data_IF_287920964561
#
_entry.id   IF_287920964561
#
_cell.length_a   1.000
_cell.length_b   1.000
_cell.length_c   1.000
_cell.angle_alpha   90.00
_cell.angle_beta   90.00
_cell.angle_gamma   90.00
#
_symmetry.space_group_name_H-M   'P 1'
#
loop_
_entity.id
_entity.type
_entity.pdbx_description
1 polymer ?
#
# COMPACT_ATOMS: atom_id res chain seq x y z
N UNK A 1 -10.11 -13.91 -34.50
CA UNK A 1 -10.32 -14.71 -33.18
C UNK A 1 -10.78 -14.47 -32.26
N UNK A 2 -11.76 -14.38 -31.24
CA UNK A 2 -12.62 -14.09 -29.94
C UNK A 2 -10.94 -14.22 -29.49
N UNK A 3 -11.08 -13.09 -28.26
CA UNK A 3 -10.17 -12.84 -27.23
C UNK A 3 -10.44 -13.75 -26.43
N UNK A 4 -9.38 -14.68 -25.80
CA UNK A 4 -9.90 -15.51 -24.24
C UNK A 4 -10.25 -14.21 -22.96
N UNK A 5 -11.43 -15.58 -22.55
CA UNK A 5 -12.14 -14.02 -21.43
C UNK A 5 -11.07 -13.56 -20.70
N UNK A 6 -9.94 -13.93 -20.12
CA UNK A 6 -9.12 -13.94 -19.09
C UNK A 6 -8.29 -12.93 -19.46
N UNK A 7 -7.98 -12.59 -20.92
CA UNK A 7 -7.53 -11.57 -21.47
C UNK A 7 -8.25 -10.10 -21.72
N UNK A 8 -10.01 -10.39 -21.79
CA UNK A 8 -10.74 -9.33 -21.98
C UNK A 8 -10.67 -8.73 -20.38
N UNK A 9 -10.67 -9.57 -19.75
CA UNK A 9 -10.59 -8.86 -18.43
C UNK A 9 -9.71 -7.92 -18.28
N UNK A 10 -8.66 -8.82 -18.34
CA UNK A 10 -7.36 -7.87 -17.95
C UNK A 10 -7.30 -6.34 -18.98
N UNK A 11 -8.10 -6.41 -20.09
CA UNK A 11 -8.07 -5.11 -20.76
C UNK A 11 -9.04 -4.24 -20.53
N UNK A 12 -10.36 -4.44 -19.70
CA UNK A 12 -11.25 -4.08 -19.06
C UNK A 12 -10.48 -2.94 -17.73
N UNK A 13 -9.49 -3.94 -16.98
CA UNK A 13 -8.47 -3.71 -16.12
C UNK A 13 -8.04 -2.36 -16.04
N UNK A 14 -7.31 -3.14 -17.07
CA UNK A 14 -6.30 -1.69 -17.72
C UNK A 14 -7.19 -0.37 -17.97
N UNK A 15 -8.17 -0.71 -18.71
CA UNK A 15 -8.91 0.60 -19.85
C UNK A 15 -9.34 1.32 -18.25
N UNK A 16 -9.99 0.95 -17.17
CA UNK A 16 -10.46 1.57 -16.32
C UNK A 16 -8.96 2.15 -14.98
N UNK A 17 -7.83 1.64 -15.50
CA UNK A 17 -6.66 2.28 -14.66
C UNK A 17 -6.65 1.47 -13.58
N UNK A 18 -6.69 0.27 -13.34
CA UNK A 18 -6.24 -1.04 -11.99
C UNK A 18 -4.97 -1.03 -12.19
N UNK A 19 -4.30 -1.19 -10.60
CA UNK A 19 -3.26 -1.24 -10.72
C UNK A 19 -2.57 -2.60 -11.12
N UNK A 20 -1.48 -2.83 -11.60
CA UNK A 20 -1.10 -4.27 -12.00
C UNK A 20 -0.88 -5.48 -11.21
N UNK A 21 -1.03 -5.36 -9.37
CA UNK A 21 -1.68 -6.47 -8.71
C UNK A 21 -2.86 -6.03 -8.19
N UNK A 22 -3.64 -5.35 -8.19
CA UNK A 22 -4.92 -5.74 -8.76
C UNK A 22 -5.69 -6.78 -9.80
N UNK A 23 -5.08 -5.84 -11.36
CA UNK A 23 -5.24 -6.95 -11.87
C UNK A 23 -4.47 -8.55 -11.93
N UNK A 24 -3.54 -8.67 -11.69
CA UNK A 24 -3.28 -10.11 -11.25
C UNK A 24 -4.56 -10.78 -10.43
N UNK A 25 -4.73 -10.13 -9.05
CA UNK A 25 -5.14 -10.99 -7.85
C UNK A 25 -6.61 -11.03 -9.13
N UNK A 26 -7.31 -10.16 -9.38
CA UNK A 26 -8.50 -10.68 -10.35
C UNK A 26 -8.48 -11.39 -10.88
N UNK A 27 -7.40 -11.92 -11.85
CA UNK A 27 -7.46 -12.61 -12.75
C UNK A 27 -7.16 -14.20 -12.01
N UNK A 28 -6.16 -14.05 -11.08
CA UNK A 28 -6.57 -15.50 -10.44
C UNK A 28 -7.45 -15.52 -9.53
N UNK A 29 -8.50 -14.85 -9.26
CA UNK A 29 -9.67 -15.09 -8.39
C UNK A 29 -10.78 -15.93 -9.62
N UNK A 30 -11.08 -15.37 -10.77
CA UNK A 30 -11.68 -15.33 -11.79
C UNK A 30 -11.27 -16.70 -12.55
N UNK A 31 -9.84 -17.01 -12.62
CA UNK A 31 -9.31 -18.69 -13.04
C UNK A 31 -9.87 -19.93 -12.14
N UNK A 32 -9.75 -19.19 -11.00
CA UNK A 32 -9.81 -20.37 -9.71
C UNK A 32 -11.68 -20.72 -9.73
N UNK A 33 -12.52 -19.39 -9.89
CA UNK A 33 -13.94 -19.72 -10.25
C UNK A 33 -14.11 -20.42 -11.29
N UNK A 34 -13.32 -20.17 -12.38
CA UNK A 34 -13.30 -20.64 -13.72
C UNK A 34 -12.93 -22.72 -13.32
N UNK A 35 -11.87 -22.95 -12.42
CA UNK A 35 -11.32 -24.19 -12.48
C UNK A 35 -12.32 -25.15 -11.56
N UNK A 36 -13.02 -24.10 -10.14
CA UNK A 36 -13.85 -24.50 -9.41
C UNK A 36 -15.22 -25.50 -10.14
N UNK A 37 -15.33 -25.50 -11.40
CA UNK A 37 -16.34 -25.47 -12.63
C UNK A 37 -15.59 -26.10 -13.51
N UNK A 38 -15.06 -27.02 -13.60
CA UNK A 38 -14.25 -28.11 -14.53
C UNK A 38 -14.15 -26.82 -15.75
N UNK A 39 -13.84 -25.68 -15.52
CA UNK A 39 -13.41 -24.99 -17.05
C UNK A 39 -14.74 -24.58 -17.67
N UNK A 40 -16.16 -24.58 -17.02
CA UNK A 40 -17.48 -24.00 -17.39
C UNK A 40 -17.29 -22.52 -17.54
N UNK A 41 -17.83 -21.94 -18.34
CA UNK A 41 -17.80 -20.49 -18.87
C UNK A 41 -18.38 -19.76 -18.35
N UNK A 42 -18.23 -18.50 -17.41
CA UNK A 42 -18.60 -17.79 -16.85
C UNK A 42 -19.93 -17.01 -17.16
N UNK A 43 -20.33 -16.96 -18.11
CA UNK A 43 -21.51 -16.44 -19.03
C UNK A 43 -22.37 -17.75 -18.97
N UNK A 44 -22.29 -19.23 -18.81
CA UNK A 44 -23.07 -20.01 -18.53
C UNK A 44 -23.75 -19.86 -16.81
N UNK A 45 -22.80 -19.40 -15.92
CA UNK A 45 -22.97 -19.37 -14.61
C UNK A 45 -23.71 -17.94 -13.63
N UNK A 46 -24.12 -17.90 -12.53
CA UNK A 46 -24.80 -17.06 -12.26
C UNK A 46 -24.78 -16.58 -10.76
N UNK A 47 -25.98 -16.04 -9.69
CA UNK A 47 -25.30 -15.93 -8.55
C UNK A 47 -25.35 -17.30 -7.78
N UNK A 48 -25.69 -18.47 -7.97
CA UNK A 48 -25.69 -19.87 -7.27
C UNK A 48 -24.34 -20.01 -7.36
N UNK A 49 -24.02 -20.14 -8.63
CA UNK A 49 -22.55 -20.47 -8.66
C UNK A 49 -21.50 -19.63 -8.18
N UNK A 50 -21.22 -18.37 -7.56
CA UNK A 50 -20.68 -17.22 -7.40
C UNK A 50 -21.31 -17.45 -5.71
N UNK A 51 -22.18 -17.87 -5.20
CA UNK A 51 -22.26 -18.35 -3.99
C UNK A 51 -21.63 -19.48 -3.28
N UNK A 52 -22.46 -20.61 -4.21
CA UNK A 52 -21.42 -21.62 -3.68
C UNK A 52 -19.78 -21.81 -3.83
N UNK A 53 -19.38 -21.45 -4.88
CA UNK A 53 -17.66 -20.93 -4.73
C UNK A 53 -17.43 -20.20 -3.50
N UNK A 54 -17.82 -19.09 -3.02
CA UNK A 54 -17.65 -17.91 -2.30
C UNK A 54 -18.15 -19.34 -0.90
N UNK A 55 -19.17 -20.20 -0.53
CA UNK A 55 -18.87 -21.07 0.51
C UNK A 55 -17.86 -22.18 0.75
N UNK A 56 -17.40 -23.13 -0.46
CA UNK A 56 -16.41 -23.23 -0.49
C UNK A 56 -15.32 -22.54 0.01
N UNK A 57 -14.72 -22.03 -0.62
CA UNK A 57 -13.60 -20.20 -0.23
C UNK A 57 -13.46 -20.73 1.26
N UNK A 58 -15.16 -20.33 2.17
CA UNK A 58 -14.98 -19.88 3.79
C UNK A 58 -14.98 -21.37 4.35
N UNK A 59 -15.54 -21.89 4.21
CA UNK A 59 -15.72 -23.66 4.62
C UNK A 59 -14.71 -24.55 4.42
N UNK A 60 -14.42 -24.74 3.01
CA UNK A 60 -13.04 -25.44 2.98
C UNK A 60 -11.87 -25.08 2.87
N UNK A 61 -11.66 -24.06 2.02
CA UNK A 61 -10.67 -22.80 1.91
C UNK A 61 -10.26 -22.42 2.72
N UNK A 62 -10.70 -22.41 4.06
CA UNK A 62 -10.74 -21.91 5.49
C UNK A 62 -9.96 -20.28 5.24
N UNK A 63 -10.45 -19.87 4.16
CA UNK A 63 -10.10 -18.19 3.87
C UNK A 63 -10.93 -17.35 4.73
N UNK A 64 -9.98 -16.18 5.32
CA UNK A 64 -10.37 -14.70 6.13
C UNK A 64 -11.76 -13.97 4.81
N UNK A 65 -12.79 -13.75 5.62
CA UNK A 65 -13.67 -12.68 5.43
C UNK A 65 -13.34 -11.59 4.14
N UNK A 66 -11.62 -11.19 4.55
CA UNK A 66 -11.15 -10.50 3.97
C UNK A 66 -10.92 -11.32 2.21
N UNK A 67 -10.19 -12.22 2.19
CA UNK A 67 -9.72 -12.81 1.33
C UNK A 67 -11.32 -12.95 0.13
N UNK A 68 -11.90 -13.71 0.86
CA UNK A 68 -13.50 -14.00 0.66
C UNK A 68 -14.14 -12.94 -0.01
N UNK A 69 -14.15 -12.08 0.25
CA UNK A 69 -15.00 -10.10 0.00
C UNK A 69 -13.60 -10.30 -1.38
N UNK A 70 -12.62 -10.21 -1.49
CA UNK A 70 -11.79 -9.97 -2.73
C UNK A 70 -12.17 -10.89 -3.66
N UNK A 71 -12.33 -12.00 -3.46
CA UNK A 71 -12.69 -13.29 -4.63
C UNK A 71 -13.99 -12.27 -5.26
N UNK A 72 -14.81 -12.22 -4.04
CA UNK A 72 -16.31 -11.74 -4.66
C UNK A 72 -16.01 -10.25 -5.35
N UNK A 73 -15.79 -9.44 -4.99
CA UNK A 73 -15.48 -8.18 -5.80
C UNK A 73 -14.70 -8.64 -7.17
N UNK A 74 -13.93 -9.56 -7.54
CA UNK A 74 -13.36 -10.17 -8.70
C UNK A 74 -14.42 -10.58 -9.31
N UNK A 75 -15.32 -11.37 -8.98
CA UNK A 75 -16.16 -12.08 -9.46
C UNK A 75 -17.36 -11.05 -10.04
N UNK A 76 -17.80 -10.06 -9.16
CA UNK A 76 -18.86 -8.91 -9.45
C UNK A 76 -18.02 -8.07 -10.63
N UNK A 77 -17.09 -7.84 -10.73
CA UNK A 77 -15.89 -6.71 -11.48
C UNK A 77 -16.41 -7.87 -13.26
N UNK A 78 -16.10 -9.23 -13.49
CA UNK A 78 -16.12 -9.85 -14.59
C UNK A 78 -17.52 -9.59 -14.76
N UNK A 79 -18.70 -9.98 -14.07
CA UNK A 79 -20.00 -9.89 -14.22
C UNK A 79 -20.24 -8.73 -15.04
N UNK A 80 -20.20 -7.81 -14.25
CA UNK A 80 -20.72 -6.56 -14.68
C UNK A 80 -19.76 -5.76 -15.87
N UNK A 81 -18.47 -5.87 -15.77
CA UNK A 81 -17.73 -4.99 -16.47
C UNK A 81 -17.35 -5.76 -17.74
N UNK A 82 -17.04 -7.32 -17.71
CA UNK A 82 -17.13 -7.89 -19.17
C UNK A 82 -17.95 -8.38 -19.57
N UNK A 83 -18.76 -9.18 -18.94
CA UNK A 83 -20.00 -10.11 -19.46
C UNK A 83 -21.20 -9.52 -19.50
N UNK A 84 -20.79 -7.89 -18.94
CA UNK A 84 -22.44 -7.31 -19.09
C UNK A 84 -23.73 -8.05 -18.78
N UNK A 85 -23.20 -8.98 -17.63
CA UNK A 85 -24.37 -9.51 -16.91
C UNK A 85 -24.50 -8.75 -15.38
N UNK A 86 -26.05 -8.38 -15.32
CA UNK A 86 -26.03 -8.16 -13.62
C UNK A 86 -26.28 -9.40 -12.89
N UNK A 87 -25.76 -9.16 -11.72
CA UNK A 87 -25.43 -10.11 -10.60
C UNK A 87 -26.20 -8.93 -9.19
N UNK A 88 -27.39 -9.43 -8.77
CA UNK A 88 -28.28 -8.82 -7.79
C UNK A 88 -27.17 -9.12 -6.28
N UNK A 89 -26.92 -8.04 -5.56
CA UNK A 89 -26.14 -8.32 -4.66
C UNK A 89 -26.75 -8.58 -4.06
N UNK A 90 -27.77 -8.67 -3.49
CA UNK A 90 -28.14 -9.24 -2.33
C UNK A 90 -28.55 -10.55 -2.22
N UNK A 91 -28.38 -11.21 -3.43
CA UNK A 91 -28.28 -12.13 -3.24
C UNK A 91 -26.40 -13.22 -3.30
N UNK A 92 -25.46 -12.05 -2.94
CA UNK A 92 -23.75 -12.42 -2.93
C UNK A 92 -23.77 -11.24 -1.54
N UNK A 93 -24.53 -11.77 -0.44
CA UNK A 93 -23.80 -11.03 0.79
C UNK A 93 -22.08 -10.95 1.42
N UNK A 94 -21.61 -9.83 1.29
CA UNK A 94 -20.04 -9.69 1.86
C UNK A 94 -20.08 -10.38 3.33
N UNK A 95 -18.54 -11.21 3.34
CA UNK A 95 -18.76 -11.59 4.70
C UNK A 95 -18.14 -10.60 5.82
N UNK A 96 -18.95 -10.61 7.27
CA UNK A 96 -18.34 -9.74 8.38
C UNK A 96 -16.99 -9.54 8.58
N UNK A 97 -16.83 -8.51 8.29
CA UNK A 97 -15.28 -8.42 8.79
C UNK A 97 -15.00 -8.20 10.39
N UNK A 98 -14.55 -8.81 10.93
CA UNK A 98 -14.01 -8.67 12.69
C UNK A 98 -13.12 -6.87 12.45
N UNK A 99 -13.75 -6.12 13.43
CA UNK A 99 -13.21 -4.85 13.79
C UNK A 99 -12.16 -5.05 14.49
N UNK A 100 -11.25 -4.99 14.31
CA UNK A 100 -9.95 -4.93 15.24
C UNK A 100 -8.97 -3.60 15.50
N UNK A 101 -8.51 -3.18 16.63
CA UNK A 101 -8.10 -2.27 17.15
C UNK A 101 -6.54 -2.58 16.52
N UNK A 102 -6.41 -0.97 16.01
CA UNK A 102 -5.23 -0.84 15.41
C UNK A 102 -3.88 -1.04 16.54
N UNK A 103 -2.80 -2.04 16.17
CA UNK A 103 -1.78 -2.06 17.32
C UNK A 103 -0.78 -0.95 17.10
N UNK A 104 -0.54 0.00 18.16
CA UNK A 104 0.12 0.84 18.22
C UNK A 104 1.10 0.69 19.58
N UNK A 105 2.65 1.32 19.00
CA UNK A 105 3.53 1.61 20.20
C UNK A 105 3.71 2.81 20.50
N UNK A 106 4.33 2.30 22.01
CA UNK A 106 4.32 3.67 22.89
C UNK A 106 5.51 4.20 22.63
N UNK A 107 6.25 5.38 22.65
CA UNK A 107 7.26 6.07 22.17
C UNK A 107 8.55 5.40 22.17
N UNK A 108 8.64 5.03 23.52
CA UNK A 108 9.41 3.93 23.74
C UNK A 108 10.05 2.66 22.85
N UNK A 109 8.96 2.00 22.83
CA UNK A 109 8.93 0.78 21.78
C UNK A 109 9.60 1.26 20.74
N UNK A 110 9.05 2.70 19.87
CA UNK A 110 9.06 2.75 18.55
C UNK A 110 10.81 3.29 18.51
N UNK A 111 11.07 3.69 19.48
CA UNK A 111 12.66 4.23 19.68
C UNK A 111 13.21 2.81 20.11
N UNK A 112 13.45 2.07 20.31
CA UNK A 112 13.75 0.77 20.20
C UNK A 112 13.68 -0.04 19.12
N UNK A 113 12.70 -0.09 18.63
CA UNK A 113 12.22 -0.94 17.33
C UNK A 113 13.61 -0.05 16.44
N UNK A 114 13.58 1.47 16.29
CA UNK A 114 14.31 1.87 15.46
C UNK A 114 15.74 1.64 15.59
N UNK A 115 16.00 1.65 17.04
CA UNK A 115 17.39 1.39 17.38
C UNK A 115 18.01 -0.08 16.63
N UNK A 116 17.45 -1.31 16.54
CA UNK A 116 17.43 -2.63 15.69
C UNK A 116 16.74 -2.19 14.26
N UNK A 117 16.97 -1.25 13.51
CA UNK A 117 17.26 -1.27 12.64
C UNK A 117 18.43 -0.08 12.18
N UNK A 118 18.64 -0.52 10.32
CA UNK A 118 19.92 -0.46 9.86
C UNK A 118 19.48 0.40 8.37
N UNK A 119 20.79 1.14 8.06
CA UNK A 119 20.65 1.66 6.15
C UNK A 119 19.76 2.02 5.96
N UNK A 120 19.14 1.79 4.71
CA UNK A 120 18.27 2.66 4.06
C UNK A 120 16.89 2.09 4.80
N UNK A 121 16.36 1.02 5.27
CA UNK A 121 15.23 -0.11 6.07
C UNK A 121 14.90 1.04 7.58
N UNK A 122 16.32 1.60 8.14
CA UNK A 122 15.65 2.35 9.37
C UNK A 122 14.95 3.30 8.62
N UNK A 123 15.99 4.29 7.97
CA UNK A 123 15.54 5.65 7.29
C UNK A 123 14.01 5.45 6.48
N UNK A 124 13.22 4.60 6.35
CA UNK A 124 12.51 4.31 5.79
C UNK A 124 11.09 4.36 6.80
N UNK A 125 11.63 3.44 8.06
CA UNK A 125 10.78 3.14 9.16
C UNK A 125 10.72 4.79 9.77
N UNK A 126 11.54 5.42 9.53
CA UNK A 126 11.88 6.80 10.43
C UNK A 126 10.47 7.77 9.87
N UNK A 127 10.50 7.63 8.35
CA UNK A 127 9.72 8.33 7.30
C UNK A 127 8.35 7.57 7.62
N UNK A 128 7.80 6.23 7.91
CA UNK A 128 6.76 6.21 8.00
C UNK A 128 5.94 6.38 9.29
N UNK A 129 7.18 6.41 10.19
CA UNK A 129 7.00 7.30 12.14
C UNK A 129 6.55 8.91 11.77
N UNK A 130 7.68 8.76 11.07
CA UNK A 130 7.60 11.10 11.38
C UNK A 130 6.67 11.61 10.38
N UNK A 131 6.58 10.82 9.55
CA UNK A 131 5.45 11.65 7.81
C UNK A 131 4.32 10.86 7.93
N UNK A 132 4.29 9.58 8.53
CA UNK A 132 2.80 9.27 8.62
C UNK A 132 2.68 8.36 7.24
N UNK A 133 3.40 8.44 6.30
CA UNK A 133 3.04 7.06 4.65
C UNK A 133 2.75 6.02 4.80
N UNK A 134 1.98 5.64 3.84
CA UNK A 134 1.76 4.43 3.64
C UNK A 134 3.21 3.60 2.99
N UNK A 135 3.10 2.09 3.33
CA UNK A 135 4.45 1.75 3.05
C UNK A 135 4.37 1.64 1.04
N UNK A 136 3.24 1.81 0.65
CA UNK A 136 3.61 1.56 -1.07
C UNK A 136 4.06 2.93 -1.05
N UNK A 137 3.24 4.09 -0.45
CA UNK A 137 3.53 6.20 -0.23
C UNK A 137 5.74 5.98 -0.14
N UNK A 138 6.11 5.52 0.56
CA UNK A 138 7.37 5.57 0.98
C UNK A 138 8.14 4.92 -0.12
N UNK A 139 8.00 3.24 -0.52
CA UNK A 139 8.63 3.15 -1.49
C UNK A 139 9.00 3.94 -2.92
N UNK A 140 8.05 4.24 -3.09
CA UNK A 140 7.62 4.86 -4.44
C UNK A 140 8.08 6.77 -4.48
N UNK A 141 8.38 7.10 -2.97
CA UNK A 141 8.86 8.62 -3.07
C UNK A 141 9.95 8.40 -4.07
N UNK A 142 9.80 9.73 -4.89
CA UNK A 142 10.93 10.33 -5.70
C UNK A 142 11.54 11.23 -5.51
N UNK A 143 12.90 11.24 -6.11
CA UNK A 143 13.72 12.74 -5.51
C UNK A 143 12.90 14.16 -5.56
N UNK A 144 12.38 14.43 -6.46
CA UNK A 144 11.48 15.44 -6.17
C UNK A 144 10.22 15.66 -5.85
N UNK A 145 10.05 14.72 -4.60
CA UNK A 145 8.75 14.61 -4.05
C UNK A 145 9.50 15.11 -2.82
N UNK A 146 10.48 15.41 -1.68
CA UNK A 146 11.54 15.85 -0.97
C UNK A 146 11.84 16.94 -0.82
N UNK A 147 11.17 18.31 -0.13
CA UNK A 147 11.18 19.27 -0.09
C UNK A 147 11.74 19.46 1.13
N UNK A 148 13.33 20.13 1.29
CA UNK A 148 14.12 20.51 2.36
C UNK A 148 14.55 22.02 2.58
N UNK A 149 13.86 22.69 2.23
CA UNK A 149 13.85 24.04 2.13
C UNK A 149 12.36 24.19 3.20
N UNK A 150 10.73 24.02 2.82
CA UNK A 150 10.32 24.04 3.26
C UNK A 150 9.76 22.44 4.14
N UNK A 151 10.69 21.68 4.85
CA UNK A 151 10.87 20.35 5.15
C UNK A 151 9.23 19.87 5.29
N UNK A 152 8.98 19.27 4.12
CA UNK A 152 7.94 18.77 3.65
C UNK A 152 8.16 17.94 2.82
N UNK A 153 6.97 16.72 2.23
CA UNK A 153 7.39 15.57 1.28
C UNK A 153 5.69 15.51 0.82
N UNK A 154 6.05 15.33 -0.39
CA UNK A 154 4.41 15.39 -1.15
C UNK A 154 4.34 13.89 -1.57
N UNK A 155 2.94 13.64 -0.77
CA UNK A 155 2.75 12.02 -1.56
C UNK A 155 1.78 12.29 -2.65
N UNK A 156 2.16 11.69 -3.50
CA UNK A 156 1.65 11.33 -4.53
C UNK A 156 0.84 10.33 -5.04
N UNK A 157 -1.10 10.67 -5.25
CA UNK A 157 -1.55 9.19 -5.22
C UNK A 157 -2.19 9.23 -6.63
N UNK A 158 -2.09 8.13 -7.26
CA UNK A 158 -1.72 7.55 -8.19
C UNK A 158 -3.22 7.59 -9.16
N UNK A 159 -4.50 7.20 -8.03
CA UNK A 159 -5.70 6.96 -8.39
C UNK A 159 -6.88 8.01 -8.09
N UNK A 160 -6.79 9.35 -8.45
CA UNK A 160 -7.79 10.00 -8.04
C UNK A 160 -7.90 10.70 -6.64
N UNK A 161 -7.20 9.85 -5.91
CA UNK A 161 -6.47 11.11 -4.96
C UNK A 161 -5.94 12.34 -5.13
N UNK A 162 -6.32 13.35 -4.34
CA UNK A 162 -5.23 14.20 -4.28
C UNK A 162 -4.49 14.46 -3.71
N UNK A 163 -2.85 14.99 -4.08
CA UNK A 163 -1.74 14.98 -3.82
C UNK A 163 -1.64 15.57 -1.95
N UNK A 164 -1.26 14.83 -1.65
CA UNK A 164 -0.92 15.73 -0.15
C UNK A 164 0.55 15.95 0.44
N UNK A 165 0.83 16.72 1.34
CA UNK A 165 1.77 17.55 2.12
C UNK A 165 1.90 17.00 3.35
N UNK A 166 3.13 16.12 3.74
CA UNK A 166 3.32 15.43 5.32
C UNK A 166 4.74 16.23 5.41
N UNK A 167 4.69 16.70 6.75
CA UNK A 167 5.83 16.89 7.55
C UNK A 167 7.11 15.97 7.28
N UNK A 168 8.22 16.46 6.69
CA UNK A 168 10.19 15.95 6.62
C UNK A 168 10.51 15.81 7.93
N UNK A 169 10.66 14.88 8.54
CA UNK A 169 11.31 14.98 10.01
C UNK A 169 12.72 15.59 10.23
N UNK A 170 13.24 16.65 10.50
CA UNK A 170 14.48 16.94 10.82
C UNK A 170 15.11 16.24 11.21
N UNK A 171 15.45 15.35 11.86
CA UNK A 171 16.51 14.44 12.24
C UNK A 171 16.29 13.23 11.16
N UNK A 172 15.63 13.07 10.14
CA UNK A 172 16.04 12.23 9.43
C UNK A 172 16.92 12.99 7.82
N UNK A 173 17.12 14.23 7.91
CA UNK A 173 17.65 15.40 6.97
C UNK A 173 18.56 14.66 6.29
N UNK A 174 20.04 15.19 7.22
CA UNK A 174 21.04 14.54 7.21
C UNK A 174 21.57 13.32 6.70
N UNK A 175 20.52 11.73 6.94
CA UNK A 175 20.81 10.42 5.94
C UNK A 175 19.80 10.51 4.54
N UNK A 176 18.94 11.51 4.68
CA UNK A 176 17.91 11.79 3.44
C UNK A 176 18.76 11.96 2.47
N UNK A 177 19.48 12.96 2.74
CA UNK A 177 20.70 14.07 1.98
C UNK A 177 22.03 13.21 1.40
N UNK A 178 22.49 11.92 2.42
CA UNK A 178 23.60 10.83 1.97
C UNK A 178 22.78 9.93 1.07
N UNK A 179 21.16 9.22 1.20
CA UNK A 179 20.48 9.08 0.64
C UNK A 179 20.50 9.24 -0.88
N UNK A 180 19.87 10.67 -1.16
CA UNK A 180 20.27 11.17 -2.41
C UNK A 180 21.38 11.17 -3.19
N UNK A 181 22.00 11.67 -2.58
CA UNK A 181 23.81 11.08 -3.05
C UNK A 181 24.22 9.95 -3.76
N UNK A 182 23.67 8.67 -2.61
CA UNK A 182 23.44 7.53 -3.04
C UNK A 182 23.14 7.26 -4.92
N UNK A 183 21.65 7.71 -4.81
CA UNK A 183 20.55 7.63 -5.39
C UNK A 183 21.44 7.81 -7.02
N UNK A 184 21.86 9.12 -6.71
CA UNK A 184 22.88 10.42 -7.72
C UNK A 184 23.98 9.31 -8.65
N UNK A 185 24.74 8.75 -7.76
CA UNK A 185 25.74 8.30 -8.22
C UNK A 185 25.01 6.73 -9.06
N UNK A 186 24.39 5.80 -8.16
CA UNK A 186 23.32 4.70 -8.92
C UNK A 186 23.12 5.28 -10.68
N UNK A 187 22.39 5.99 -9.82
CA UNK A 187 21.71 6.99 -11.58
C UNK A 187 22.73 7.26 -12.79
N UNK A 188 23.88 8.16 -12.51
CA UNK A 188 25.28 8.11 -13.27
C UNK A 188 25.58 6.65 -13.98
N UNK A 189 25.94 5.86 -12.97
CA UNK A 189 26.23 4.76 -13.71
C UNK A 189 25.08 3.61 -14.44
N UNK A 190 24.00 3.68 -14.27
CA UNK A 190 23.08 3.02 -15.01
C UNK A 190 22.87 4.06 -16.10
N UNK A 191 23.15 4.96 -16.39
CA UNK A 191 23.02 6.12 -17.35
C UNK A 191 24.68 5.87 -18.63
N UNK A 192 25.72 5.16 -17.92
CA UNK A 192 26.81 4.93 -18.83
C UNK A 192 26.62 3.57 -18.66
N UNK A 193 25.80 2.77 -18.13
CA UNK A 193 25.38 1.26 -18.76
C UNK A 193 24.21 1.22 -19.89
N UNK A 194 23.90 2.42 -20.40
CA UNK A 194 22.77 2.31 -21.62
C UNK A 194 21.04 2.43 -20.69
N UNK A 195 21.08 1.98 -19.28
CA UNK A 195 19.79 2.32 -18.26
C UNK A 195 19.29 3.93 -18.20
N UNK A 196 18.65 4.01 -16.84
CA UNK A 196 18.52 5.05 -16.33
C UNK A 196 17.10 5.81 -16.48
N UNK A 197 16.34 4.73 -17.47
CA UNK A 197 14.98 4.94 -17.31
C UNK A 197 13.94 4.40 -15.78
N UNK A 198 13.31 5.04 -15.56
CA UNK A 198 12.31 4.96 -14.79
C UNK A 198 10.92 4.94 -15.33
N UNK A 199 9.93 3.47 -14.94
CA UNK A 199 8.69 3.88 -14.72
C UNK A 199 7.81 5.10 -14.33
N UNK A 200 7.27 5.77 -15.47
CA UNK A 200 6.60 7.32 -15.34
C UNK A 200 5.09 7.12 -15.03
N UNK A 201 4.28 7.39 -13.60
CA UNK A 201 3.05 7.11 -14.32
C UNK A 201 2.00 8.11 -15.59
N UNK A 202 0.89 6.87 -15.49
CA UNK A 202 -0.34 7.74 -16.45
C UNK A 202 0.77 8.08 -18.18
N UNK A 203 0.56 9.24 -18.94
CA UNK A 203 0.38 9.74 -19.99
C UNK A 203 2.05 10.91 -20.01
N UNK A 204 2.37 10.43 -18.49
CA UNK A 204 3.98 11.50 -18.57
C UNK A 204 5.17 10.95 -19.38
N UNK A 205 5.09 10.14 -19.88
CA UNK A 205 6.13 9.31 -20.78
C UNK A 205 5.89 9.64 -21.92
N UNK A 206 4.42 9.93 -22.42
CA UNK A 206 4.58 10.76 -23.81
C UNK A 206 4.32 12.08 -23.33
N UNK A 207 3.86 12.92 -22.48
CA UNK A 207 4.32 13.96 -22.46
C UNK A 207 5.28 14.79 -22.09
N UNK A 208 6.75 13.45 -21.51
CA UNK A 208 8.04 14.44 -21.68
C UNK A 208 8.96 13.31 -21.66
N UNK A 209 9.18 13.15 -23.08
CA UNK A 209 9.43 11.80 -23.48
C UNK A 209 11.37 11.82 -22.90
N UNK A 210 12.08 12.97 -22.03
CA UNK A 210 12.89 12.52 -21.70
C UNK A 210 12.61 12.56 -19.58
N UNK A 211 11.79 12.23 -19.72
CA UNK A 211 11.74 13.09 -17.83
C UNK A 211 11.74 11.33 -17.01
N UNK A 212 11.49 10.36 -17.92
CA UNK A 212 12.20 8.92 -17.02
C UNK A 212 13.92 9.02 -17.02
N UNK A 213 14.34 9.66 -17.53
CA UNK A 213 15.71 9.56 -17.55
C UNK A 213 16.46 10.63 -16.83
N UNK A 214 15.45 11.50 -16.27
CA UNK A 214 15.97 12.89 -15.35
C UNK A 214 15.58 11.92 -14.24
N UNK A 215 16.84 13.38 -13.33
CA UNK A 215 17.35 12.31 -11.75
C UNK A 215 15.75 12.74 -10.60
N UNK A 216 15.35 14.01 -10.97
CA UNK A 216 14.41 14.29 -10.60
C UNK A 216 12.92 13.25 -10.23
N UNK A 217 12.66 12.32 -11.52
CA UNK A 217 11.93 11.40 -11.32
C UNK A 217 12.49 9.77 -10.73
N UNK A 218 13.91 9.99 -10.24
CA UNK A 218 14.01 8.35 -9.96
C UNK A 218 13.87 8.25 -8.45
N UNK A 219 13.35 7.31 -8.03
CA UNK A 219 12.59 6.81 -7.11
C UNK A 219 13.92 7.00 -5.59
N UNK A 220 13.53 7.57 -4.61
CA UNK A 220 14.38 8.09 -3.39
C UNK A 220 14.69 6.35 -2.74
N UNK A 221 14.23 5.07 -3.03
CA UNK A 221 14.88 3.99 -2.51
C UNK A 221 14.82 3.21 -3.96
N UNK A 222 15.61 3.23 -4.75
CA UNK A 222 15.88 2.24 -5.63
C UNK A 222 16.13 0.65 -5.37
N UNK A 223 15.80 0.31 -6.36
CA UNK A 223 16.06 -1.65 -6.21
C UNK A 223 17.47 -1.54 -6.53
N UNK A 224 17.77 -2.83 -6.06
CA UNK A 224 19.30 -3.04 -6.10
C UNK A 224 19.88 -3.16 -7.43
N UNK A 225 19.20 -4.18 -8.54
CA UNK A 225 19.01 -4.89 -9.62
C UNK A 225 17.76 -4.39 -10.49
N UNK A 226 18.20 -4.14 -11.85
CA UNK A 226 17.05 -3.90 -12.64
C UNK A 226 16.16 -4.88 -13.05
N UNK A 227 15.09 -4.46 -13.43
CA UNK A 227 13.99 -5.19 -13.73
C UNK A 227 13.08 -5.46 -15.10
N UNK A 228 12.55 -6.30 -15.39
CA UNK A 228 11.92 -6.55 -16.40
C UNK A 228 10.20 -5.59 -16.06
N UNK A 229 10.17 -4.23 -17.12
CA UNK A 229 8.67 -3.93 -16.13
C UNK A 229 7.76 -4.87 -17.08
N UNK A 230 6.64 -5.32 -16.59
CA UNK A 230 5.67 -6.66 -16.52
C UNK A 230 4.92 -6.08 -17.81
N UNK A 231 4.20 -4.86 -17.75
CA UNK A 231 3.42 -4.11 -18.57
C UNK A 231 4.17 -3.34 -20.36
N UNK A 232 5.39 -3.02 -19.94
CA UNK A 232 5.65 -2.42 -21.34
C UNK A 232 7.17 -3.26 -22.03
N UNK A 233 7.11 -4.31 -21.01
CA UNK A 233 8.64 -4.93 -21.45
C UNK A 233 9.87 -4.41 -21.34
N UNK A 234 9.95 -3.17 -20.71
CA UNK A 234 11.47 -2.74 -20.51
C UNK A 234 12.02 -2.79 -19.65
N UNK A 235 13.45 -3.08 -19.40
CA UNK A 235 14.52 -3.01 -18.32
C UNK A 235 14.38 -2.14 -17.78
N UNK A 236 14.51 -1.82 -16.27
CA UNK A 236 14.23 -0.55 -15.58
C UNK A 236 14.42 -0.50 -14.56
N UNK A 237 15.15 0.30 -13.56
CA UNK A 237 15.15 0.33 -12.16
C UNK A 237 13.78 0.56 -10.95
N UNK A 238 13.69 -0.36 -10.84
CA UNK A 238 12.00 -0.19 -9.58
C UNK A 238 12.46 0.58 -8.99
N UNK A 239 11.41 0.66 -7.60
CA UNK A 239 11.79 0.81 -6.57
C UNK A 239 11.96 -0.37 -5.59
N UNK A 240 12.86 -0.13 -4.39
CA UNK A 240 13.09 -1.60 -3.56
C UNK A 240 11.82 -1.94 -3.01
N UNK A 241 11.92 -3.43 -3.09
CA UNK A 241 10.77 -4.38 -3.03
C UNK A 241 10.22 -3.94 -1.13
N UNK A 242 9.13 -4.35 -1.37
CA UNK A 242 8.42 -3.46 -0.23
C UNK A 242 8.12 -4.64 0.82
N UNK A 243 8.56 -6.17 0.34
CA UNK A 243 8.62 -6.97 1.51
C UNK A 243 9.64 -6.94 2.46
N UNK A 244 11.06 -6.54 1.63
CA UNK A 244 12.34 -6.51 2.49
C UNK A 244 12.38 -6.32 3.95
N UNK A 245 11.71 -4.49 3.68
CA UNK A 245 11.05 -3.41 5.06
C UNK A 245 10.20 -4.55 5.85
N UNK A 246 9.10 -4.87 5.27
CA UNK A 246 8.29 -5.96 6.48
C UNK A 246 9.00 -6.75 6.58
N UNK A 247 9.88 -7.39 6.76
CA UNK A 247 10.89 -8.61 7.30
C UNK A 247 11.81 -7.77 8.01
N UNK A 248 12.10 -6.45 7.76
CA UNK A 248 13.20 -5.43 8.68
C UNK A 248 12.63 -5.37 10.05
N UNK A 249 11.40 -4.96 9.78
CA UNK A 249 10.44 -4.11 10.51
C UNK A 249 10.02 -5.39 11.78
N UNK A 250 9.75 -6.22 11.35
CA UNK A 250 9.41 -7.67 12.05
C UNK A 250 10.33 -7.78 12.65
N UNK A 251 11.52 -8.29 12.41
CA UNK A 251 12.88 -8.25 13.19
C UNK A 251 13.17 -8.04 14.07
N UNK A 252 13.65 -6.85 13.59
CA UNK A 252 13.72 -5.34 14.51
C UNK A 252 12.52 -5.42 15.76
N UNK A 253 11.42 -5.64 15.52
CA UNK A 253 10.18 -5.98 16.98
C UNK A 253 10.72 -6.90 17.53
N UNK A 254 11.00 -8.40 17.24
CA UNK A 254 11.46 -9.11 17.98
C UNK A 254 12.79 -9.14 18.78
N UNK A 255 13.91 -8.44 18.22
CA UNK A 255 15.16 -8.07 18.61
C UNK A 255 14.76 -7.25 19.54
N UNK A 256 14.43 -6.15 19.56
CA UNK A 256 13.72 -4.92 20.33
C UNK A 256 12.74 -5.42 21.83
N UNK A 257 12.48 -6.80 21.88
CA UNK A 257 11.65 -7.57 22.96
C UNK A 257 10.27 -6.79 22.78
N UNK A 258 9.68 -6.32 21.75
CA UNK A 258 8.54 -5.87 21.46
C UNK A 258 7.52 -6.99 21.74
N UNK A 259 6.81 -7.28 22.28
CA UNK A 259 5.53 -8.44 22.66
C UNK A 259 4.02 -7.91 21.39
N UNK A 260 4.08 -7.20 20.73
CA UNK A 260 3.45 -6.82 19.86
C UNK A 260 3.42 -7.38 18.55
N UNK A 261 2.38 -7.63 17.62
CA UNK A 261 2.46 -7.28 15.90
C UNK A 261 2.53 -6.31 14.80
N UNK A 262 4.08 -6.07 14.70
CA UNK A 262 4.87 -4.89 14.41
C UNK A 262 4.50 -5.45 12.88
N UNK A 263 4.34 -4.13 12.34
CA UNK A 263 4.18 -4.59 10.83
C UNK A 263 4.66 -2.63 10.11
N UNK A 264 5.21 -2.61 9.19
CA UNK A 264 4.92 -0.86 8.47
C UNK A 264 4.39 -0.20 8.54
N UNK A 265 2.30 -0.52 8.59
CA UNK A 265 1.24 0.45 9.46
C UNK A 265 1.30 0.17 10.86
N UNK A 266 2.11 -0.14 11.28
CA UNK A 266 2.38 -0.08 12.95
C UNK A 266 2.90 1.01 13.52
N UNK A 267 4.13 1.58 12.75
CA UNK A 267 4.13 2.83 12.44
C UNK A 267 3.57 3.61 11.97
N UNK A 268 2.88 4.17 10.80
CA UNK A 268 2.01 4.60 10.47
C UNK A 268 0.47 5.31 11.62
N UNK A 269 -0.04 4.02 12.37
CA UNK A 269 -0.72 3.73 13.47
C UNK A 269 -0.01 4.57 14.63
N UNK A 270 0.84 4.28 15.17
CA UNK A 270 1.98 5.10 16.09
C UNK A 270 1.68 6.71 15.81
N UNK A 271 1.98 7.50 14.51
CA UNK A 271 2.42 8.34 14.10
C UNK A 271 1.03 8.77 14.35
N UNK A 272 -0.18 8.44 13.60
CA UNK A 272 -1.42 8.95 13.95
C UNK A 272 -1.95 9.23 15.55
N UNK A 273 -1.92 8.14 16.81
CA UNK A 273 -2.33 7.79 17.78
C UNK A 273 -0.93 9.32 18.61
N UNK A 274 0.02 9.25 18.37
CA UNK A 274 0.75 10.37 18.88
C UNK A 274 1.03 11.86 18.33
N UNK A 275 0.78 11.74 17.46
CA UNK A 275 -0.07 13.49 17.08
C UNK A 275 -1.40 13.65 17.86
N UNK A 276 -2.56 12.88 18.07
CA UNK A 276 -3.73 13.12 18.91
C UNK A 276 -3.37 13.16 20.04
N UNK A 277 -2.42 12.10 20.56
CA UNK A 277 -1.75 12.37 22.16
C UNK A 277 -1.10 13.79 22.31
N UNK A 278 -0.54 14.35 21.10
CA UNK A 278 -0.02 15.79 21.14
C UNK A 278 -0.61 16.92 21.43
N UNK A 279 -2.37 16.87 21.22
CA UNK A 279 -2.52 17.80 21.17
C UNK A 279 -3.23 17.91 19.72
N UNK A 280 -2.87 17.58 18.60
CA UNK A 280 -3.20 17.86 17.27
C UNK A 280 -4.46 17.32 17.31
N UNK A 281 -5.58 18.12 16.23
CA UNK A 281 -6.84 17.59 15.91
C UNK A 281 -7.49 16.64 15.16
N UNK A 282 -8.37 16.18 15.12
CA UNK A 282 -8.19 14.55 14.23
C UNK A 282 -8.63 15.23 12.74
N UNK A 283 -9.11 16.38 12.72
CA UNK A 283 -8.87 16.80 10.80
C UNK A 283 -7.70 16.81 10.28
N UNK A 284 -6.48 17.29 11.08
CA UNK A 284 -5.46 17.58 10.75
C UNK A 284 -4.87 16.40 10.25
N UNK A 285 -5.24 15.43 11.36
CA UNK A 285 -4.16 13.90 10.82
C UNK A 285 -5.06 13.35 10.26
N UNK A 286 -6.25 13.65 9.87
CA UNK A 286 -7.22 13.26 8.83
C UNK A 286 -6.45 13.22 7.37
N UNK A 287 -6.19 14.69 7.33
CA UNK A 287 -5.56 15.34 6.31
C UNK A 287 -4.19 14.74 5.91
N UNK A 288 -3.11 14.86 6.88
CA UNK A 288 -1.36 14.12 6.83
C UNK A 288 -1.84 12.57 6.74
N UNK A 289 -2.97 11.73 6.81
CA UNK A 289 -2.95 10.52 6.36
C UNK A 289 -3.61 10.54 5.29
N UNK A 290 -4.21 11.13 4.82
CA UNK A 290 -4.50 11.04 3.44
C UNK A 290 -6.27 9.84 3.73
N UNK A 291 -6.68 10.38 4.51
CA UNK A 291 -8.17 9.52 4.48
C UNK A 291 -9.35 9.76 4.11
N UNK A 292 -10.04 9.52 3.06
CA UNK A 292 -11.27 10.04 2.61
C UNK A 292 -12.37 10.17 3.47
N UNK A 293 -12.75 9.05 4.42
CA UNK A 293 -13.59 9.42 5.63
C UNK A 293 -13.12 9.37 6.94
N UNK A 294 -13.27 10.50 7.76
CA UNK A 294 -13.11 11.00 9.18
C UNK A 294 -13.21 9.33 9.86
N UNK A 295 -13.80 8.22 9.50
CA UNK A 295 -14.51 7.32 10.42
C UNK A 295 -13.11 6.46 10.41
N UNK A 296 -12.27 6.77 9.39
CA UNK A 296 -11.21 6.02 9.03
C UNK A 296 -10.24 6.51 10.26
N UNK A 297 -10.10 7.52 10.59
CA UNK A 297 -9.22 8.15 11.84
C UNK A 297 -9.91 8.25 13.15
N UNK A 298 -11.10 7.93 13.07
CA UNK A 298 -11.64 7.88 14.45
C UNK A 298 -11.54 6.90 15.31
N UNK A 299 -10.74 5.43 14.38
CA UNK A 299 -10.22 4.04 14.88
C UNK A 299 -8.54 4.72 16.12
N UNK A 300 -8.12 5.78 15.63
CA UNK A 300 -7.29 6.00 16.89
C UNK A 300 -7.54 6.57 18.02
N UNK A 301 -9.32 7.17 18.25
CA UNK A 301 -9.79 8.12 19.35
C UNK A 301 -9.48 7.02 20.67
N UNK A 302 -9.44 5.99 20.38
CA UNK A 302 -9.26 4.88 21.62
C UNK A 302 -8.69 4.96 22.53
N UNK A 303 -6.94 5.64 22.08
CA UNK A 303 -5.85 5.63 22.77
C UNK A 303 -5.97 6.83 23.62
N UNK A 304 -6.87 8.19 23.21
CA UNK A 304 -6.82 9.26 23.22
C UNK A 304 -7.22 8.80 24.65
N UNK A 305 -8.38 8.03 24.57
CA UNK A 305 -9.04 7.67 26.28
C UNK A 305 -8.65 6.83 27.16
N UNK A 306 -7.52 7.72 28.30
CA UNK A 306 -6.82 6.45 29.07
C UNK A 306 -7.80 5.86 29.82
N UNK A 307 -7.87 4.79 29.30
CA UNK A 307 -8.78 3.84 29.99
C UNK A 307 -10.53 4.12 29.76
N UNK A 308 -10.63 4.11 28.72
CA UNK A 308 -11.85 3.72 28.00
C UNK A 308 -12.87 5.32 28.39
N UNK A 309 -12.88 6.12 27.62
CA UNK A 309 -13.51 7.23 27.67
C UNK A 309 -13.27 8.15 28.88
N UNK A 310 -11.81 8.15 29.18
CA UNK A 310 -10.98 9.15 29.93
C UNK A 310 -11.61 8.90 31.34
N UNK A 311 -11.94 7.56 31.65
CA UNK A 311 -12.59 6.83 33.14
C UNK A 311 -11.21 6.47 34.31
N UNK A 312 -10.72 6.94 34.89
CA UNK A 312 -10.18 6.17 35.74
C UNK A 312 -10.59 5.11 36.20
N UNK A 313 -9.70 3.95 36.22
CA UNK A 313 -10.42 2.82 36.82
C UNK A 313 -10.56 2.88 38.41
N UNK A 314 -11.85 2.42 38.79
CA UNK A 314 -12.01 2.35 40.42
C UNK A 314 -11.31 1.91 41.47
N UNK A 315 -10.26 0.96 40.69
CA UNK A 315 -9.11 0.58 41.92
C UNK A 315 -8.25 1.63 41.87
N UNK A 316 -8.43 2.87 41.23
CA UNK A 316 -6.91 4.13 41.43
C UNK A 316 -7.71 5.14 42.19
N UNK A 317 -8.89 5.09 42.65
CA UNK A 317 -9.38 6.08 43.50
C UNK A 317 -10.05 5.39 45.06
#
# INVERSE_FOLDING_TARGET
MAKKLLDQLREVLRLKHYSYRTEQAYVDWVRRFILFYDKRHPAEMGAPEIQAFLAHLAVEGNVSASTQNQALSALLFLYREVLHKEIDPVLLPSAKRPQRLPTVLTRDEVRRLLNYLDGVYKLMAQLLYGSGLRLMECVRLRIQDVDFEYRTITVRDGKGEKDRIVPLPETVIPELRRQIERVRLLHEEDLAAGYGEVYLPDALERKYPNAAREFIWQYLFPAAQHSVDPRSGKVRRHHIDPSGLQRAVKQAAREAGIPKRVTPHTLRHSFATHLLQAGYDIRTVQELLGHKDVRTTMIYTHVLQRGGLAVRSPLDF
#
